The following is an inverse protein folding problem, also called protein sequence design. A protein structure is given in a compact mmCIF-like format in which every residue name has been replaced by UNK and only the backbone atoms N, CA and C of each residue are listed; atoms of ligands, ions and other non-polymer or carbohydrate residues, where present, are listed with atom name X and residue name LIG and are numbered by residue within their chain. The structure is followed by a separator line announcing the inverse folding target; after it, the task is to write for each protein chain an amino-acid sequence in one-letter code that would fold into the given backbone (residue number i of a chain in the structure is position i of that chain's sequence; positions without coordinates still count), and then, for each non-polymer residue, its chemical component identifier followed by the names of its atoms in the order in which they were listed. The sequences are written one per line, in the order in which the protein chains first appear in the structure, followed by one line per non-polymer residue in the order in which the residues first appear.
data_IF_190293028632
#
_entry.id   IF_190293028632
#
_cell.length_a   1.000
_cell.length_b   1.000
_cell.length_c   1.000
_cell.angle_alpha   90.00
_cell.angle_beta   90.00
_cell.angle_gamma   90.00
#
_symmetry.space_group_name_H-M   'P 1'
#
loop_
_entity.id
_entity.type
_entity.pdbx_description
1 polymer ?
#
# COMPACT_ATOMS: atom_id res chain seq x y z
N UNK A 1 11.18 4.94 -13.91
CA UNK A 1 9.79 5.27 -12.19
C UNK A 1 9.95 3.91 -12.03
N UNK A 2 10.28 3.90 -10.53
CA UNK A 2 10.15 2.65 -10.04
C UNK A 2 8.92 2.61 -9.31
N UNK A 3 8.06 1.84 -9.99
CA UNK A 3 6.76 1.13 -8.97
C UNK A 3 6.79 0.45 -8.04
N UNK A 4 6.18 0.49 -6.54
CA UNK A 4 6.06 -0.10 -5.52
C UNK A 4 4.29 -0.72 -5.95
N UNK A 5 4.23 -1.90 -5.43
CA UNK A 5 2.93 -2.45 -5.24
C UNK A 5 2.60 -2.85 -4.33
N UNK A 6 2.00 -3.09 -3.21
CA UNK A 6 1.45 -3.07 -2.27
C UNK A 6 0.27 -3.82 -1.97
N UNK A 7 0.05 -5.20 -1.59
CA UNK A 7 -1.23 -6.00 -1.50
C UNK A 7 -1.01 -7.01 -0.55
N UNK A 8 -2.44 -7.44 -0.08
CA UNK A 8 -2.84 -8.65 1.04
C UNK A 8 -3.11 -10.01 0.15
N UNK A 9 -2.60 -9.82 -0.96
CA UNK A 9 -3.33 -11.24 -2.14
C UNK A 9 -2.04 -10.95 -2.98
N UNK A 10 -1.41 -12.40 -3.17
CA UNK A 10 -0.60 -12.76 -4.28
C UNK A 10 -0.93 -12.88 -5.57
N UNK A 11 -2.38 -12.93 -5.72
CA UNK A 11 -3.42 -13.02 -7.03
C UNK A 11 -3.23 -11.67 -7.41
N UNK A 12 -2.91 -10.51 -6.90
CA UNK A 12 -2.31 -9.45 -7.67
C UNK A 12 -1.00 -9.16 -8.25
N UNK A 13 -0.70 -9.75 -7.74
CA UNK A 13 1.29 -9.88 -8.11
C UNK A 13 1.13 -10.71 -9.81
N UNK A 14 0.13 -11.20 -9.93
CA UNK A 14 -0.34 -12.21 -10.86
C UNK A 14 -0.89 -11.42 -12.36
N UNK A 15 -1.81 -11.28 -11.50
CA UNK A 15 -3.01 -9.70 -12.28
C UNK A 15 -2.25 -8.76 -13.04
N UNK A 16 -0.81 -8.43 -12.32
CA UNK A 16 -0.74 -6.65 -12.90
C UNK A 16 0.39 -7.57 -13.32
N UNK A 17 1.29 -8.80 -13.47
CA UNK A 17 2.07 -9.41 -14.36
C UNK A 17 1.60 -9.50 -15.90
N UNK A 18 0.80 -10.48 -15.73
CA UNK A 18 -0.52 -10.42 -17.07
C UNK A 18 -0.99 -9.15 -17.74
N UNK A 19 -0.80 -8.07 -17.07
CA UNK A 19 -0.96 -6.44 -17.83
C UNK A 19 0.52 -6.03 -18.35
N UNK A 20 1.39 -6.67 -17.99
CA UNK A 20 2.83 -6.76 -18.66
C UNK A 20 3.44 -4.96 -17.79
N UNK A 21 3.22 -4.76 -16.45
CA UNK A 21 3.47 -4.07 -15.62
C UNK A 21 4.83 -4.07 -15.20
N UNK A 22 5.87 -2.98 -15.09
CA UNK A 22 6.67 -3.08 -14.92
C UNK A 22 6.95 -2.61 -13.09
N UNK A 23 7.30 -3.51 -11.85
CA UNK A 23 6.70 -2.81 -10.88
C UNK A 23 7.38 -4.00 -9.73
N UNK A 24 8.00 -3.62 -8.75
CA UNK A 24 8.11 -4.57 -7.61
C UNK A 24 6.81 -4.38 -6.71
N UNK A 25 7.20 -6.10 -5.97
CA UNK A 25 5.75 -6.26 -5.18
C UNK A 25 6.13 -6.73 -4.13
N UNK A 26 5.71 -5.93 -2.88
CA UNK A 26 5.48 -6.24 -1.19
C UNK A 26 3.93 -6.82 -1.08
N UNK A 27 4.18 -8.09 -0.61
CA UNK A 27 2.62 -8.72 0.32
C UNK A 27 2.85 -7.87 1.92
N UNK A 28 2.18 -7.30 2.19
CA UNK A 28 1.96 -7.36 3.74
C UNK A 28 1.11 -7.90 4.67
N UNK A 29 1.04 -9.71 4.03
CA UNK A 29 0.49 -10.72 4.94
C UNK A 29 1.79 -11.13 5.56
N UNK A 30 2.94 -10.97 4.92
CA UNK A 30 4.07 -11.37 5.67
C UNK A 30 3.95 -12.91 6.24
N UNK A 31 2.81 -13.98 5.75
CA UNK A 31 2.80 -15.25 6.34
C UNK A 31 1.38 -14.87 6.97
N UNK A 32 0.94 -14.23 7.06
CA UNK A 32 -0.17 -14.55 7.67
C UNK A 32 -1.56 -14.21 7.11
N UNK A 33 -2.23 -15.21 6.44
CA UNK A 33 -2.64 -14.97 5.59
C UNK A 33 -4.70 -14.78 5.78
N UNK A 34 -4.61 -15.30 7.02
CA UNK A 34 -6.22 -15.50 7.62
C UNK A 34 -6.84 -14.84 8.94
N UNK A 35 -5.86 -13.81 8.80
CA UNK A 35 -5.60 -12.91 10.46
C UNK A 35 -6.07 -11.39 10.09
N UNK A 36 -6.32 -10.89 11.02
CA UNK A 36 -6.74 -9.30 11.05
C UNK A 36 -5.09 -8.20 10.72
N UNK A 37 -4.93 -7.96 9.70
CA UNK A 37 -3.51 -7.82 9.61
C UNK A 37 -3.32 -6.23 10.05
N UNK A 38 -4.23 -5.16 10.90
CA UNK A 38 -4.07 -4.28 11.86
C UNK A 38 -3.32 -4.98 13.07
N UNK A 39 -3.98 -6.41 13.96
CA UNK A 39 -4.20 -7.07 14.73
C UNK A 39 -2.75 -7.49 14.68
N UNK A 40 -2.32 -8.07 13.86
CA UNK A 40 -0.78 -8.30 13.44
C UNK A 40 0.15 -7.51 13.61
N UNK A 41 0.29 -6.41 12.81
CA UNK A 41 0.85 -5.05 12.90
C UNK A 41 0.87 -4.26 14.55
N UNK A 42 -0.44 -3.98 14.91
CA UNK A 42 -0.62 -3.28 15.98
C UNK A 42 -0.52 -4.67 17.30
N UNK A 43 -0.39 -5.82 17.45
CA UNK A 43 -0.71 -6.55 18.87
C UNK A 43 0.32 -8.05 18.55
N UNK A 44 0.34 -8.17 17.51
CA UNK A 44 0.62 -9.75 17.17
C UNK A 44 2.16 -9.44 17.15
N UNK A 45 2.49 -8.60 16.04
CA UNK A 45 3.82 -8.59 15.48
C UNK A 45 4.10 -7.12 15.13
N UNK A 46 4.05 -6.53 16.35
CA UNK A 46 4.49 -4.78 16.15
C UNK A 46 5.96 -4.68 15.26
N UNK A 47 7.13 -5.47 15.61
CA UNK A 47 7.87 -5.71 14.80
C UNK A 47 8.20 -5.48 13.28
N UNK A 48 6.75 -5.91 12.87
CA UNK A 48 6.77 -6.40 11.26
C UNK A 48 6.29 -4.75 10.67
N UNK A 49 6.35 -3.72 11.35
CA UNK A 49 6.12 -2.13 11.05
C UNK A 49 7.51 -1.81 10.71
N UNK A 50 8.78 -2.44 11.51
CA UNK A 50 9.69 -1.52 11.21
C UNK A 50 10.85 -2.17 9.89
N UNK A 51 10.56 -3.73 9.67
CA UNK A 51 10.47 -4.85 8.77
C UNK A 51 10.23 -3.93 7.42
N UNK A 52 8.88 -4.07 7.56
CA UNK A 52 7.89 -3.66 6.29
C UNK A 52 8.55 -2.05 5.21
N UNK A 53 8.83 -0.90 6.81
CA UNK A 53 9.23 0.31 6.57
C UNK A 53 10.53 0.19 5.60
N UNK A 54 11.46 -0.29 7.19
CA UNK A 54 12.80 -0.54 6.18
C UNK A 54 13.07 -1.29 4.55
N UNK A 55 12.14 -2.01 4.21
CA UNK A 55 11.79 -2.61 2.77
C UNK A 55 11.53 -1.98 2.26
N UNK A 56 10.51 -0.84 2.20
CA UNK A 56 10.06 -0.06 1.61
C UNK A 56 11.34 1.25 1.28
N UNK A 57 11.85 1.56 2.52
CA UNK A 57 12.63 2.55 2.38
C UNK A 57 14.10 2.13 1.50
N UNK A 58 14.13 0.44 1.63
CA UNK A 58 15.30 -0.27 0.63
C UNK A 58 15.17 -0.14 -1.18
N UNK A 59 14.22 -0.24 -1.17
CA UNK A 59 12.98 -0.50 -2.90
C UNK A 59 13.33 1.15 -3.29
N UNK A 60 12.95 1.94 -2.23
CA UNK A 60 13.17 3.66 -2.66
C UNK A 60 12.49 3.91 -4.03
N UNK A 61 10.82 3.74 -3.50
CA UNK A 61 10.15 3.75 -4.97
C UNK A 61 9.86 5.00 -5.02
N UNK A 62 9.57 5.55 -6.76
CA UNK A 62 9.14 6.76 -7.17
C UNK A 62 7.69 7.04 -6.98
N UNK A 63 6.70 5.55 -6.70
CA UNK A 63 5.10 5.56 -6.88
C UNK A 63 5.30 4.49 -5.83
N UNK A 64 3.54 4.36 -5.47
CA UNK A 64 3.18 3.24 -4.35
C UNK A 64 1.78 2.95 -5.23
N UNK A 65 1.53 2.14 -5.53
CA UNK A 65 0.07 1.69 -4.91
C UNK A 65 0.20 0.17 -4.45
N UNK A 66 -1.63 0.54 -3.14
CA UNK A 66 -2.10 0.05 -2.59
C UNK A 66 -3.51 -0.96 -3.12
N UNK A 67 -3.25 -2.00 -3.18
CA UNK A 67 -4.28 -2.93 -3.88
C UNK A 67 -4.94 -4.22 -2.55
N UNK A 68 -5.96 -3.45 -2.53
CA UNK A 68 -6.70 -4.45 -1.09
C UNK A 68 -8.28 -4.41 -0.91
N UNK A 69 -8.81 -5.85 -0.80
CA UNK A 69 -10.66 -5.58 -1.04
C UNK A 69 -10.73 -6.17 -0.26
N UNK A 70 -10.50 -5.53 1.31
CA UNK A 70 -11.13 -5.22 2.14
C UNK A 70 -12.90 -4.25 1.93
N UNK A 71 -13.93 -4.94 2.37
CA UNK A 71 -15.18 -3.67 2.35
C UNK A 71 -15.35 -2.35 3.04
N UNK A 72 -14.11 -2.18 4.08
CA UNK A 72 -13.87 -0.82 4.75
C UNK A 72 -12.21 -0.13 3.64
N UNK A 73 -12.03 -0.97 2.90
CA UNK A 73 -10.99 -0.06 2.15
C UNK A 73 -9.80 0.73 2.72
N UNK A 74 -9.32 0.96 4.15
CA UNK A 74 -9.06 1.70 4.15
C UNK A 74 -7.75 1.50 4.87
N UNK A 75 -7.46 -0.20 5.31
CA UNK A 75 -6.40 -0.12 6.33
C UNK A 75 -5.47 -0.71 5.83
N UNK A 76 -4.94 -1.22 4.22
CA UNK A 76 -4.17 -1.50 3.84
C UNK A 76 -3.13 -0.20 3.28
N UNK A 77 -3.77 0.65 2.90
CA UNK A 77 -2.95 1.91 2.92
C UNK A 77 -2.67 2.92 4.05
N UNK A 78 -3.76 2.48 5.51
CA UNK A 78 -3.38 3.15 6.72
C UNK A 78 -2.30 2.30 7.40
N UNK A 79 -2.21 1.44 6.84
CA UNK A 79 -1.08 0.51 7.63
C UNK A 79 0.55 1.18 6.89
N UNK A 80 0.35 1.37 5.65
CA UNK A 80 1.48 1.73 4.84
C UNK A 80 1.77 3.73 5.37
N UNK A 81 0.73 4.04 5.35
CA UNK A 81 0.97 6.04 5.90
C UNK A 81 0.95 5.86 7.40
N UNK A 82 0.95 4.32 8.72
CA UNK A 82 1.29 4.49 9.41
C UNK A 82 2.63 4.30 9.94
N UNK A 83 3.27 3.37 8.89
CA UNK A 83 4.67 3.31 9.02
C UNK A 83 5.67 4.67 8.78
N UNK A 84 4.69 5.76 8.74
CA UNK A 84 5.75 7.28 7.97
C UNK A 84 5.05 8.13 9.19
N UNK A 85 4.30 7.56 10.06
CA UNK A 85 3.95 8.75 10.65
C UNK A 85 2.66 9.42 10.37
N UNK A 86 2.35 9.57 9.42
CA UNK A 86 1.03 9.57 8.80
C UNK A 86 -0.63 8.70 9.97
N UNK A 87 -0.62 9.98 10.48
CA UNK A 87 -2.33 8.80 11.22
C UNK A 87 -3.57 9.16 10.69
N UNK A 88 -3.38 10.24 10.39
CA UNK A 88 -4.53 11.20 9.31
C UNK A 88 -4.51 11.26 7.58
N UNK A 89 -4.13 10.22 7.08
CA UNK A 89 -4.23 10.50 5.67
C UNK A 89 -5.33 10.45 5.42
N UNK A 90 -6.57 10.61 5.64
CA UNK A 90 -7.71 10.60 5.53
C UNK A 90 -8.72 12.14 5.63
N UNK A 91 -8.40 12.91 5.65
CA UNK A 91 -8.79 14.18 5.45
C UNK A 91 -9.55 14.23 3.93
N UNK A 92 -10.88 14.36 4.32
CA UNK A 92 -11.93 14.58 2.90
C UNK A 92 -12.43 13.12 2.79
N UNK A 93 -12.81 12.22 3.19
CA UNK A 93 -13.05 11.12 2.74
C UNK A 93 -14.03 10.90 2.13
N UNK A 94 -14.84 11.60 2.60
CA UNK A 94 -16.45 12.03 1.48
C UNK A 94 -16.13 12.35 0.26
N UNK A 95 -15.23 12.99 -0.14
CA UNK A 95 -14.56 13.35 -1.37
C UNK A 95 -13.19 12.61 -1.93
N UNK A 96 -12.44 12.05 -0.95
CA UNK A 96 -11.22 11.34 -1.65
C UNK A 96 -12.01 9.91 -1.79
N UNK A 97 -12.70 9.50 -2.62
CA UNK A 97 -13.07 8.49 -3.26
C UNK A 97 -12.66 7.17 -3.23
N UNK A 98 -10.68 7.72 -3.16
CA UNK A 98 -10.16 6.54 -3.35
C UNK A 98 -8.56 7.27 -2.75
N UNK A 99 -7.99 6.56 -1.77
CA UNK A 99 -7.00 6.67 -1.26
C UNK A 99 -5.58 7.36 -1.64
N UNK A 100 -5.88 8.67 -1.88
CA UNK A 100 -4.35 9.49 -2.37
C UNK A 100 -4.07 10.01 -1.55
N UNK A 101 -2.55 9.67 -1.63
CA UNK A 101 -1.73 10.69 -0.26
C UNK A 101 -0.15 10.99 -0.59
N UNK A 102 0.63 11.57 -0.21
CA UNK A 102 1.62 11.24 -0.40
C UNK A 102 2.64 11.31 0.69
N UNK A 103 3.40 10.07 0.77
CA UNK A 103 4.70 9.88 1.48
C UNK A 103 5.74 10.43 1.71
N UNK A 104 6.65 10.79 2.89
CA UNK A 104 7.75 11.20 2.69
C UNK A 104 9.20 9.96 2.69
N UNK A 105 9.66 9.10 2.26
CA UNK A 105 10.54 8.19 2.04
C UNK A 105 12.00 8.37 1.32
N UNK A 106 12.58 8.28 2.32
CA UNK A 106 14.30 8.57 2.17
C UNK A 106 14.49 10.23 2.12
N UNK A 107 13.30 11.32 2.71
CA UNK A 107 13.20 13.02 2.28
C UNK A 107 13.02 12.60 1.02
N UNK A 108 12.24 11.92 -0.15
CA UNK A 108 11.93 12.27 -1.23
C UNK A 108 10.32 11.80 -0.85
N UNK A 109 9.22 12.92 -1.70
CA UNK A 109 8.02 12.99 -2.08
C UNK A 109 7.75 11.41 -2.06
N UNK A 110 7.18 10.75 -2.30
CA UNK A 110 6.46 9.79 -3.00
C UNK A 110 4.86 9.68 -2.81
N UNK A 111 4.12 9.51 -3.98
CA UNK A 111 2.65 9.69 -4.11
C UNK A 111 2.35 8.13 -3.80
N UNK A 112 1.56 7.94 -2.85
CA UNK A 112 0.53 6.67 -2.96
C UNK A 112 -1.43 6.71 -2.84
N UNK A 113 -1.12 5.41 -3.55
CA UNK A 113 -2.71 5.33 -3.97
C UNK A 113 -2.94 4.67 -3.67
N UNK A 114 -4.03 4.13 -2.73
CA UNK A 114 -4.99 3.27 -2.50
C UNK A 114 -6.27 2.96 -3.43
N UNK A 115 -6.08 1.42 -4.30
CA UNK A 115 -6.92 0.55 -5.00
C UNK A 115 -8.11 -0.17 -4.75
N UNK A 116 -8.80 -0.77 -4.93
CA UNK A 116 -9.39 -1.90 -4.22
C UNK A 116 -9.25 -3.39 -5.31
N UNK A 117 -9.20 -3.25 -6.09
CA UNK A 117 -8.74 -4.17 -7.07
C UNK A 117 -8.41 -3.66 -8.45
N UNK A 118 -7.29 -4.53 -9.39
CA UNK A 118 -6.65 -4.34 -10.50
C UNK A 118 -7.45 -3.19 -11.43
N UNK A 119 -8.47 -3.61 -11.17
CA UNK A 119 -9.51 -3.33 -12.69
C UNK A 119 -9.45 -1.36 -12.38
N UNK A 120 -9.35 -1.23 -10.86
CA UNK A 120 -9.53 0.57 -10.67
C UNK A 120 -8.23 0.64 -11.05
N UNK A 121 -7.14 0.51 -11.77
CA UNK A 121 -5.95 0.86 -11.88
C UNK A 121 -6.23 2.27 -12.61
N UNK A 122 -6.94 2.52 -13.53
CA UNK A 122 -7.14 3.69 -14.29
C UNK A 122 -7.31 4.92 -12.99
N UNK A 123 -7.30 5.19 -11.75
CA UNK A 123 -7.95 6.10 -10.96
C UNK A 123 -6.37 6.53 -10.41
N UNK A 124 -5.36 5.38 -10.82
CA UNK A 124 -3.67 5.78 -10.47
C UNK A 124 -2.63 6.54 -11.96
N UNK A 125 -3.41 6.75 -12.90
CA UNK A 125 -2.71 7.51 -13.89
C UNK A 125 -3.03 8.44 -14.38
N UNK A 126 -4.51 8.94 -13.90
CA UNK A 126 -5.17 10.06 -13.87
C UNK A 126 -4.47 11.59 -13.33
N UNK A 127 -3.49 11.36 -12.36
CA UNK A 127 -2.52 11.81 -11.53
C UNK A 127 -1.45 12.82 -12.83
#
# INVERSE_FOLDING_TARGET
MKLLVISDRDSVKQELTDLNLDFEYLDLRKGFPNEQLMDVYEIEKPELCRVVRQEIETINPDKIVVVGGLTDYVWLGTIVTRLFGQFNSWNGQRENAFGKTVLTINGNEVPLYAIYQTSDWRYVDEA
#
